data_IF_767137275208
#
_entry.id   IF_767137275208
#
_cell.length_a   1.000
_cell.length_b   1.000
_cell.length_c   1.000
_cell.angle_alpha   90.00
_cell.angle_beta   90.00
_cell.angle_gamma   90.00
#
_symmetry.space_group_name_H-M   'P 1'
#
loop_
_entity.id
_entity.type
_entity.pdbx_description
1 polymer ?
#
# COMPACT_ATOMS: atom_id res chain seq x y z
N UNK A 1 -19.00 12.60 28.19
CA UNK A 1 -17.73 13.90 27.14
C UNK A 1 -18.66 13.88 25.61
N UNK A 2 -18.42 14.66 25.32
CA UNK A 2 -18.95 15.07 23.74
C UNK A 2 -17.90 14.74 22.82
N UNK A 3 -18.15 14.03 21.84
CA UNK A 3 -17.31 13.34 20.76
C UNK A 3 -17.44 14.31 19.60
N UNK A 4 -16.68 14.66 18.83
CA UNK A 4 -17.40 15.33 17.56
C UNK A 4 -18.10 14.85 16.92
N UNK A 5 -19.33 15.36 16.31
CA UNK A 5 -20.58 15.21 15.68
C UNK A 5 -20.06 14.17 14.46
N UNK A 6 -18.72 14.61 13.62
CA UNK A 6 -18.51 13.67 12.61
C UNK A 6 -18.39 12.86 12.86
N UNK A 7 -18.13 11.79 14.15
CA UNK A 7 -17.78 10.50 14.39
C UNK A 7 -18.91 9.68 14.36
N UNK A 8 -20.06 10.12 14.66
CA UNK A 8 -21.55 9.23 15.30
C UNK A 8 -21.90 8.65 13.47
N UNK A 9 -21.08 8.66 12.79
CA UNK A 9 -21.62 7.72 11.77
C UNK A 9 -20.80 7.19 11.14
N UNK A 10 -18.99 7.33 11.92
CA UNK A 10 -18.18 6.70 10.94
C UNK A 10 -17.98 5.57 10.95
N UNK A 11 -18.06 4.57 9.98
CA UNK A 11 -17.32 2.86 9.92
C UNK A 11 -15.67 2.70 9.88
N UNK A 12 -15.45 2.11 11.14
CA UNK A 12 -14.60 1.71 11.61
C UNK A 12 -13.58 0.84 10.46
N UNK A 13 -12.47 1.06 10.94
CA UNK A 13 -11.38 0.52 9.73
C UNK A 13 -11.55 -0.94 10.02
N UNK A 14 -11.64 -1.82 9.12
CA UNK A 14 -11.92 -3.56 8.76
C UNK A 14 -10.46 -4.09 9.45
N UNK A 15 -9.81 -3.93 10.77
CA UNK A 15 -9.30 -4.78 11.38
C UNK A 15 -8.65 -6.26 10.75
N UNK A 16 -7.24 -6.32 10.64
CA UNK A 16 -6.97 -7.16 10.50
C UNK A 16 -7.26 -8.69 11.59
N UNK A 17 -7.99 -9.50 11.23
CA UNK A 17 -8.12 -10.84 12.55
C UNK A 17 -6.72 -11.31 12.88
N UNK A 18 -5.91 -11.11 13.92
CA UNK A 18 -5.16 -11.96 14.72
C UNK A 18 -4.34 -13.61 14.13
N UNK A 19 -2.95 -13.61 14.29
CA UNK A 19 -3.18 -15.13 13.21
C UNK A 19 -3.86 -16.37 14.30
N UNK A 20 -3.16 -15.85 15.97
CA UNK A 20 -3.99 -16.91 16.79
C UNK A 20 -5.07 -17.19 17.05
N UNK A 21 -5.80 -15.76 16.84
CA UNK A 21 -7.11 -15.67 16.85
C UNK A 21 -7.70 -16.65 15.58
N UNK A 22 -7.29 -16.35 14.15
CA UNK A 22 -7.61 -17.46 13.25
C UNK A 22 -6.82 -18.86 13.72
N UNK A 23 -5.83 -19.37 14.10
CA UNK A 23 -5.36 -20.27 14.76
C UNK A 23 -6.24 -21.32 15.50
N UNK A 24 -6.75 -20.36 16.37
CA UNK A 24 -8.03 -20.96 17.43
C UNK A 24 -8.99 -21.39 16.72
N UNK A 25 -9.51 -20.83 15.81
CA UNK A 25 -10.68 -20.53 14.88
C UNK A 25 -11.15 -21.90 14.22
N UNK A 26 -10.08 -21.85 13.34
CA UNK A 26 -9.70 -23.51 12.48
C UNK A 26 -9.21 -24.50 13.42
N UNK A 27 -8.84 -24.65 14.10
CA UNK A 27 -8.01 -25.48 14.84
C UNK A 27 -6.52 -26.13 14.48
N UNK A 28 -5.66 -25.36 14.27
CA UNK A 28 -4.20 -24.87 13.14
C UNK A 28 -3.14 -24.64 14.49
N UNK A 29 -2.03 -24.90 14.23
CA UNK A 29 -1.11 -23.96 14.81
C UNK A 29 -0.72 -23.10 14.38
N UNK A 30 -0.73 -22.15 15.23
CA UNK A 30 -0.22 -20.61 14.82
C UNK A 30 0.73 -20.58 13.71
N UNK A 31 2.01 -21.36 13.68
CA UNK A 31 2.85 -21.30 13.20
C UNK A 31 2.48 -21.66 11.57
N UNK A 32 1.16 -22.64 11.23
CA UNK A 32 0.78 -23.12 10.02
C UNK A 32 -0.33 -21.88 9.50
N UNK A 33 -0.12 -20.90 10.13
CA UNK A 33 -1.23 -19.45 9.53
C UNK A 33 -0.16 -18.96 8.73
N UNK A 34 -0.67 -18.61 7.60
CA UNK A 34 0.03 -18.44 6.61
C UNK A 34 -0.78 -16.79 5.97
N UNK A 35 -0.15 -15.50 5.92
CA UNK A 35 -0.86 -14.57 6.25
C UNK A 35 -0.54 -13.78 4.48
N UNK A 36 -1.71 -14.09 3.58
CA UNK A 36 -1.58 -13.86 2.06
C UNK A 36 -2.42 -12.47 2.16
N UNK A 37 -2.92 -11.71 2.92
CA UNK A 37 -4.44 -10.37 2.96
C UNK A 37 -3.56 -9.44 3.27
N UNK A 38 -2.09 -8.99 3.48
CA UNK A 38 -1.69 -7.90 4.15
C UNK A 38 -0.58 -7.83 3.14
N UNK A 39 -0.04 -7.78 1.99
CA UNK A 39 0.74 -7.74 0.58
C UNK A 39 2.20 -7.40 1.32
N UNK A 40 2.80 -8.66 2.49
CA UNK A 40 4.02 -8.13 3.19
C UNK A 40 5.21 -9.06 2.63
N UNK A 41 5.93 -8.45 2.47
CA UNK A 41 7.08 -9.28 1.93
C UNK A 41 7.17 -11.13 2.74
N UNK A 42 7.37 -12.13 2.26
CA UNK A 42 7.56 -13.34 2.36
C UNK A 42 9.39 -13.33 3.30
N UNK A 43 9.85 -12.41 2.32
CA UNK A 43 11.29 -12.47 3.15
C UNK A 43 11.69 -11.40 4.13
N UNK A 44 12.82 -11.86 5.14
CA UNK A 44 13.25 -10.68 5.97
C UNK A 44 14.44 -10.14 5.48
N UNK A 45 14.51 -8.81 5.77
CA UNK A 45 15.92 -7.94 5.56
C UNK A 45 16.98 -8.30 6.43
N UNK A 46 17.66 -9.49 6.09
CA UNK A 46 18.69 -9.92 6.86
C UNK A 46 19.58 -9.16 7.20
N UNK A 47 20.20 -8.64 6.29
CA UNK A 47 21.19 -7.36 6.32
C UNK A 47 20.82 -6.41 7.26
N UNK A 48 20.02 -6.03 7.28
CA UNK A 48 19.67 -4.29 7.75
C UNK A 48 19.41 -5.13 9.38
N UNK A 49 18.94 -6.41 9.77
CA UNK A 49 18.68 -7.43 11.02
C UNK A 49 20.27 -7.28 11.55
N UNK A 50 21.13 -7.75 10.78
CA UNK A 50 22.57 -7.98 11.31
C UNK A 50 23.11 -7.13 11.62
N UNK A 51 23.36 -6.09 10.75
CA UNK A 51 23.45 -4.64 11.31
C UNK A 51 22.80 -3.94 12.27
N UNK A 52 21.52 -4.15 12.86
CA UNK A 52 21.01 -3.68 14.07
C UNK A 52 21.33 -4.87 15.06
N UNK A 53 21.53 -6.14 14.65
CA UNK A 53 22.39 -6.82 16.04
C UNK A 53 23.87 -6.39 16.62
N UNK A 54 24.55 -5.99 15.03
CA UNK A 54 25.98 -5.39 15.92
C UNK A 54 26.26 -3.77 16.28
N UNK A 55 25.24 -3.66 15.92
CA UNK A 55 25.06 -1.84 16.73
C UNK A 55 24.19 -1.93 17.90
N UNK A 56 23.14 -2.54 18.66
CA UNK A 56 22.14 -2.84 19.45
C UNK A 56 23.07 -2.48 20.92
N UNK A 57 23.92 -2.25 21.26
CA UNK A 57 24.88 -1.64 22.60
C UNK A 57 25.06 -0.16 21.89
N UNK A 58 25.08 0.35 20.72
CA UNK A 58 25.54 1.68 20.70
C UNK A 58 24.22 2.73 20.22
N UNK A 59 22.85 2.16 20.38
CA UNK A 59 21.75 2.59 20.01
C UNK A 59 21.07 3.02 21.07
N UNK A 60 21.54 4.76 21.28
CA UNK A 60 20.64 5.33 22.44
C UNK A 60 19.43 5.40 22.47
N UNK A 61 18.08 4.32 22.57
CA UNK A 61 16.97 4.35 22.57
C UNK A 61 16.06 5.08 24.04
N UNK A 62 17.18 5.68 24.81
CA UNK A 62 16.86 6.68 26.10
C UNK A 62 16.69 8.16 25.48
N UNK A 63 17.27 8.03 24.23
CA UNK A 63 17.24 9.70 23.48
C UNK A 63 16.15 9.87 22.45
N UNK A 64 15.55 11.10 22.32
CA UNK A 64 15.24 11.10 20.98
C UNK A 64 15.59 11.43 19.50
N UNK A 65 15.38 10.62 18.73
CA UNK A 65 15.53 11.12 17.69
C UNK A 65 16.60 12.55 17.38
N UNK A 66 17.13 12.28 16.01
CA UNK A 66 17.59 14.20 15.08
C UNK A 66 16.17 14.62 14.33
N UNK A 67 15.38 15.11 15.06
CA UNK A 67 13.88 16.12 13.91
C UNK A 67 13.98 15.99 12.68
N UNK A 68 15.35 16.62 12.47
CA UNK A 68 15.51 16.46 11.15
C UNK A 68 15.67 15.56 10.10
N UNK A 69 15.67 13.97 10.89
CA UNK A 69 16.28 12.89 9.91
C UNK A 69 16.94 13.28 9.14
N UNK A 70 18.09 13.50 8.82
CA UNK A 70 18.97 14.34 7.79
C UNK A 70 19.76 13.12 7.41
N UNK A 71 20.94 12.32 7.91
CA UNK A 71 21.18 10.64 7.38
C UNK A 71 20.05 9.84 7.05
N UNK A 72 18.88 10.14 7.43
CA UNK A 72 18.15 8.95 6.43
C UNK A 72 17.19 10.02 5.51
N UNK A 73 17.51 11.18 4.86
CA UNK A 73 17.17 11.69 3.79
C UNK A 73 18.06 12.05 2.59
N UNK A 74 19.48 12.00 3.13
CA UNK A 74 20.88 11.82 2.84
C UNK A 74 20.50 10.38 2.11
N UNK A 75 20.19 8.86 2.84
CA UNK A 75 20.71 8.04 2.18
C UNK A 75 18.90 7.95 1.28
N UNK A 76 17.82 8.30 1.59
CA UNK A 76 17.04 8.63 0.19
C UNK A 76 17.22 9.23 -0.61
N UNK A 77 18.24 10.29 -0.79
CA UNK A 77 18.48 11.43 -1.64
C UNK A 77 19.53 10.05 -2.75
N UNK A 78 20.38 9.44 -2.11
CA UNK A 78 20.89 8.90 -3.06
C UNK A 78 20.35 7.68 -3.97
N UNK A 79 19.22 6.65 -2.73
CA UNK A 79 18.23 5.89 -3.51
C UNK A 79 17.69 6.49 -4.31
N UNK A 80 17.24 7.74 -4.30
CA UNK A 80 15.82 8.07 -5.41
C UNK A 80 16.28 9.18 -6.42
N UNK A 81 17.29 10.26 -6.21
CA UNK A 81 18.20 10.81 -6.77
C UNK A 81 17.22 11.86 -6.75
N UNK A 82 16.62 12.28 -5.46
CA UNK A 82 16.86 13.76 -5.23
C UNK A 82 17.10 14.37 -4.16
N UNK A 83 16.74 15.97 -4.56
CA UNK A 83 17.19 17.18 -3.28
C UNK A 83 17.56 16.68 -1.81
N UNK A 84 17.89 16.80 -1.28
CA UNK A 84 17.78 16.77 0.41
C UNK A 84 16.15 17.05 0.80
N UNK A 85 16.13 18.75 0.75
CA UNK A 85 14.95 19.76 0.69
C UNK A 85 13.64 18.98 0.05
N UNK A 86 14.23 17.76 -0.54
CA UNK A 86 12.36 16.98 -0.91
C UNK A 86 11.78 16.23 -0.28
N UNK A 87 12.50 15.35 1.13
CA UNK A 87 11.54 14.58 1.20
C UNK A 87 10.72 14.94 3.24
N UNK A 88 9.76 14.73 3.46
CA UNK A 88 8.74 14.65 4.74
C UNK A 88 8.92 12.82 4.95
N UNK A 89 9.78 12.82 6.04
CA UNK A 89 9.71 11.13 6.58
C UNK A 89 8.77 10.95 7.14
N UNK A 90 7.82 9.63 7.86
CA UNK A 90 6.89 9.45 8.22
C UNK A 90 6.92 7.89 8.90
N UNK A 91 5.92 8.00 9.75
CA UNK A 91 5.59 6.62 10.37
C UNK A 91 4.90 5.95 9.37
N UNK A 92 5.35 5.31 8.47
CA UNK A 92 4.81 4.54 7.29
C UNK A 92 4.27 5.54 6.37
N UNK A 93 3.61 5.05 5.12
CA UNK A 93 2.77 5.89 4.16
C UNK A 93 1.34 6.60 4.89
N UNK A 94 0.79 5.64 5.66
CA UNK A 94 -0.59 6.44 6.50
C UNK A 94 -0.13 7.04 6.98
N UNK A 95 0.95 8.09 8.02
CA UNK A 95 1.19 9.16 8.41
C UNK A 95 1.37 9.99 7.15
N UNK A 96 2.19 9.97 6.04
CA UNK A 96 2.22 10.67 5.17
C UNK A 96 1.19 11.20 4.43
N UNK A 97 0.19 10.23 4.33
CA UNK A 97 -1.29 10.41 3.86
C UNK A 97 -2.21 11.69 5.39
N UNK A 98 -2.21 10.95 6.21
CA UNK A 98 -2.78 11.80 7.40
C UNK A 98 -2.43 13.32 7.21
N UNK A 99 -0.27 13.69 7.14
CA UNK A 99 0.15 14.98 7.16
C UNK A 99 -0.71 15.41 5.91
N UNK A 100 -1.16 15.16 4.52
CA UNK A 100 -1.52 15.45 3.37
C UNK A 100 -2.59 15.90 3.56
N UNK A 101 -3.63 14.96 3.95
CA UNK A 101 -5.26 15.50 4.56
C UNK A 101 -4.93 16.92 5.65
N UNK A 102 -4.59 16.98 6.14
CA UNK A 102 -4.12 17.96 7.37
C UNK A 102 -3.49 19.37 6.92
N UNK A 103 -2.90 19.56 5.65
CA UNK A 103 -2.36 20.55 5.53
C UNK A 103 -3.43 21.44 3.96
N UNK A 104 -4.28 20.57 3.70
CA UNK A 104 -4.72 20.47 2.22
C UNK A 104 -6.10 20.73 1.93
N UNK A 105 -6.57 20.07 3.84
CA UNK A 105 -8.33 19.95 4.20
C UNK A 105 -8.99 20.43 5.16
N UNK A 106 -9.88 21.77 4.46
CA UNK A 106 -10.70 22.39 5.88
C UNK A 106 -12.06 21.61 6.12
N UNK A 107 -12.52 21.37 6.99
CA UNK A 107 -14.13 21.05 6.90
C UNK A 107 -15.29 21.24 5.81
N UNK A 108 -15.70 20.36 5.02
CA UNK A 108 -16.69 20.45 3.40
C UNK A 108 -15.78 20.90 2.06
N UNK A 109 -14.53 20.76 2.24
CA UNK A 109 -13.72 20.81 1.13
C UNK A 109 -13.98 18.99 0.61
N UNK A 110 -13.65 18.97 -0.99
CA UNK A 110 -13.83 17.90 -1.81
C UNK A 110 -12.51 17.06 -1.67
N UNK A 111 -12.59 15.39 -1.96
CA UNK A 111 -11.24 14.65 -1.88
C UNK A 111 -11.72 14.16 -3.38
N UNK A 112 -10.98 13.92 -4.42
CA UNK A 112 -11.39 13.02 -5.22
C UNK A 112 -10.04 11.70 -5.31
N UNK A 113 -10.72 10.52 -5.13
CA UNK A 113 -10.88 9.13 -5.32
C UNK A 113 -11.06 8.52 -6.49
N UNK A 114 -10.25 7.21 -7.32
CA UNK A 114 -10.79 6.62 -7.95
C UNK A 114 -10.89 5.01 -6.91
N UNK A 115 -12.26 4.05 -7.12
CA UNK A 115 -12.44 3.07 -6.60
C UNK A 115 -12.33 1.93 -7.46
N UNK A 116 -12.45 0.84 -7.27
CA UNK A 116 -11.88 0.48 -5.96
C UNK A 116 -10.31 0.82 -5.60
N UNK A 117 -9.94 1.14 -4.16
CA UNK A 117 -8.53 1.78 -4.24
C UNK A 117 -8.33 1.49 -2.73
N UNK A 118 -6.92 1.99 -2.18
CA UNK A 118 -7.11 1.93 -0.95
C UNK A 118 -7.89 2.55 0.21
N UNK A 119 -8.19 1.81 0.87
CA UNK A 119 -9.32 2.63 1.65
C UNK A 119 -8.94 3.89 2.84
N UNK A 120 -7.60 3.87 3.28
CA UNK A 120 -7.17 5.42 3.97
C UNK A 120 -7.08 6.58 3.46
N UNK A 121 -7.03 7.11 2.10
CA UNK A 121 -7.49 7.96 1.48
C UNK A 121 -9.02 8.52 1.54
N UNK A 122 -9.67 7.55 1.51
CA UNK A 122 -10.94 7.57 2.17
C UNK A 122 -11.10 8.43 3.83
N UNK A 123 -10.61 7.36 4.18
CA UNK A 123 -10.99 7.23 5.88
C UNK A 123 -10.16 8.54 6.46
N UNK A 124 -8.74 9.15 5.80
CA UNK A 124 -7.73 9.91 6.45
C UNK A 124 -8.42 11.29 5.84
N UNK A 125 -8.71 11.49 5.04
CA UNK A 125 -10.13 12.69 4.12
C UNK A 125 -11.14 13.01 4.99
N UNK A 126 -12.07 12.11 5.35
CA UNK A 126 -13.41 11.93 6.04
C UNK A 126 -13.31 12.42 7.45
N UNK A 127 -12.18 12.00 8.16
CA UNK A 127 -11.62 12.35 9.41
C UNK A 127 -11.34 14.19 9.53
N UNK A 128 -10.67 14.65 8.08
CA UNK A 128 -11.16 16.07 8.17
C UNK A 128 -11.92 16.73 7.79
N UNK A 129 -13.10 15.73 7.57
CA UNK A 129 -14.47 16.47 7.78
C UNK A 129 -15.02 17.09 5.58
N UNK A 130 -13.82 16.37 5.56
CA UNK A 130 -13.87 16.81 4.06
C UNK A 130 -14.56 15.44 3.39
N UNK A 131 -15.88 15.88 1.69
CA UNK A 131 -16.20 15.20 1.26
C UNK A 131 -15.64 14.28 0.23
N UNK A 132 -15.71 13.06 0.47
CA UNK A 132 -15.08 12.12 -0.56
C UNK A 132 -15.89 12.21 -2.22
N UNK A 133 -14.95 12.27 -3.58
CA UNK A 133 -15.85 12.01 -4.28
C UNK A 133 -14.99 11.02 -5.37
N UNK A 134 -16.31 9.74 -5.34
CA UNK A 134 -15.49 8.60 -5.98
C UNK A 134 -15.98 8.52 -7.07
N UNK A 135 -14.75 8.08 -8.16
CA UNK A 135 -15.26 8.22 -9.41
C UNK A 135 -14.71 6.57 -9.75
N UNK A 136 -15.55 5.79 -10.45
CA UNK A 136 -15.11 4.32 -10.44
C UNK A 136 -14.42 4.20 -11.42
N UNK A 137 -13.17 3.16 -11.08
CA UNK A 137 -12.13 2.98 -12.35
C UNK A 137 -13.04 2.19 -13.42
N UNK A 138 -12.79 1.73 -14.52
CA UNK A 138 -13.45 1.00 -15.78
C UNK A 138 -13.44 -0.18 -15.64
N UNK A 139 -13.97 -0.82 -16.42
CA UNK A 139 -14.20 -2.63 -16.08
C UNK A 139 -12.85 -2.93 -16.00
N UNK A 140 -11.55 -2.77 -17.29
CA UNK A 140 -10.21 -3.11 -16.82
C UNK A 140 -9.23 -2.50 -15.68
N UNK A 141 -10.19 -1.78 -15.39
CA UNK A 141 -9.64 -1.10 -13.55
C UNK A 141 -8.68 0.04 -14.26
N UNK A 142 -8.68 0.43 -15.57
CA UNK A 142 -8.22 1.24 -15.79
C UNK A 142 -8.81 3.05 -15.21
N UNK A 143 -7.76 3.95 -14.77
CA UNK A 143 -8.68 5.00 -14.28
C UNK A 143 -9.07 6.11 -15.74
N UNK A 144 -9.99 6.64 -15.31
CA UNK A 144 -10.57 7.58 -16.10
C UNK A 144 -10.59 9.02 -16.17
N UNK A 145 -9.42 9.36 -16.74
CA UNK A 145 -8.94 10.85 -16.43
C UNK A 145 -10.17 11.70 -17.04
N UNK A 146 -10.83 11.83 -17.80
CA UNK A 146 -11.41 13.16 -18.21
C UNK A 146 -12.68 13.26 -17.28
N UNK A 147 -13.40 11.83 -16.56
CA UNK A 147 -14.08 12.19 -15.28
C UNK A 147 -13.32 11.90 -13.79
N UNK A 148 -12.18 11.98 -13.82
CA UNK A 148 -11.59 12.61 -12.37
C UNK A 148 -11.63 13.75 -12.69
N UNK A 149 -10.93 14.31 -14.04
CA UNK A 149 -10.76 16.03 -14.62
C UNK A 149 -12.51 16.68 -14.26
N UNK A 150 -13.76 15.98 -14.94
CA UNK A 150 -15.02 16.79 -14.93
C UNK A 150 -15.69 16.52 -13.15
N UNK A 151 -14.76 16.03 -12.61
CA UNK A 151 -15.34 15.96 -10.84
C UNK A 151 -14.57 16.51 -10.25
N UNK A 152 -13.97 17.64 -10.42
CA UNK A 152 -12.80 18.18 -10.04
C UNK A 152 -14.00 19.49 -9.72
N UNK A 153 -13.81 20.17 -8.97
CA UNK A 153 -15.10 21.78 -8.49
C UNK A 153 -14.17 22.52 -8.08
N UNK A 154 -14.51 23.97 -7.61
CA UNK A 154 -13.78 24.64 -6.86
C UNK A 154 -13.57 24.12 -5.60
N UNK A 155 -14.04 23.51 -4.77
CA UNK A 155 -13.99 22.80 -3.18
C UNK A 155 -12.88 21.74 -3.49
N UNK A 156 -12.56 21.50 -4.88
CA UNK A 156 -11.81 20.24 -4.70
C UNK A 156 -10.19 20.21 -4.24
N UNK A 157 -10.05 19.76 -3.40
CA UNK A 157 -8.38 20.27 -2.70
C UNK A 157 -7.03 19.21 -2.77
N UNK A 158 -7.35 17.51 -3.22
CA UNK A 158 -6.44 16.71 -3.44
C UNK A 158 -7.49 15.67 -4.10
N UNK A 159 -6.72 15.54 -4.85
CA UNK A 159 -6.70 13.69 -5.98
C UNK A 159 -5.57 12.60 -5.30
N UNK A 160 -6.19 11.58 -5.13
CA UNK A 160 -5.68 10.58 -4.58
C UNK A 160 -5.17 9.49 -5.32
N UNK A 161 -4.71 9.03 -5.79
CA UNK A 161 -4.13 7.95 -7.00
C UNK A 161 -3.27 7.08 -6.27
N UNK A 162 -3.19 5.37 -6.25
CA UNK A 162 -2.31 4.42 -5.93
C UNK A 162 -1.64 4.23 -7.21
N UNK A 163 -0.50 4.29 -7.14
CA UNK A 163 0.17 3.65 -8.35
C UNK A 163 1.27 2.84 -8.40
N UNK A 164 2.08 1.37 -8.34
CA UNK A 164 0.11 0.63 -9.22
C UNK A 164 -0.42 0.34 -7.83
N UNK A 165 -2.16 0.42 -8.28
CA UNK A 165 -3.20 -0.06 -7.74
C UNK A 165 -3.15 -0.83 -6.61
N UNK A 166 -4.13 -0.57 -5.53
CA UNK A 166 -4.05 -1.85 -4.53
C UNK A 166 -5.80 -1.21 -4.55
N UNK A 167 -6.61 -2.47 -4.94
CA UNK A 167 -6.23 -4.04 -4.77
C UNK A 167 -6.27 -4.14 -5.86
N UNK A 168 -6.01 -3.45 -7.01
CA UNK A 168 -6.35 -4.35 -8.53
C UNK A 168 -5.12 -4.63 -8.97
N UNK A 169 -3.84 -3.88 -8.44
CA UNK A 169 -2.72 -4.48 -9.45
C UNK A 169 -2.22 -3.67 -10.62
N UNK A 170 -3.21 -2.79 -11.36
CA UNK A 170 -2.94 -2.06 -12.41
C UNK A 170 -2.07 -0.98 -12.04
N UNK A 171 -1.50 -0.63 -13.14
CA UNK A 171 -0.21 0.62 -13.42
C UNK A 171 -1.40 1.73 -14.13
N UNK A 172 -1.28 2.71 -13.99
CA UNK A 172 -1.41 3.62 -14.65
C UNK A 172 -0.27 4.61 -15.02
N UNK A 173 -0.31 4.85 -16.38
CA UNK A 173 1.00 5.16 -17.22
C UNK A 173 0.73 6.81 -16.41
N UNK A 174 2.62 7.02 -16.54
CA UNK A 174 2.78 8.48 -16.05
C UNK A 174 2.26 9.65 -16.73
N UNK A 175 2.08 9.47 -17.97
CA UNK A 175 1.55 10.49 -18.85
C UNK A 175 0.20 10.76 -18.31
N UNK A 176 -0.57 9.81 -17.48
CA UNK A 176 -2.27 10.15 -17.32
C UNK A 176 -1.72 11.07 -15.91
N UNK A 177 -1.00 11.07 -14.94
CA UNK A 177 -0.77 11.28 -13.39
C UNK A 177 -0.28 12.44 -13.96
N UNK A 178 0.78 12.90 -15.28
CA UNK A 178 1.12 14.52 -15.10
C UNK A 178 0.04 15.45 -15.77
N UNK A 179 -0.70 14.55 -16.50
CA UNK A 179 -1.97 15.50 -17.64
C UNK A 179 -3.17 15.14 -16.30
N UNK A 180 -3.01 14.92 -15.52
CA UNK A 180 -3.79 14.86 -13.93
C UNK A 180 -3.61 15.97 -13.30
N UNK A 181 -2.47 16.41 -12.86
CA UNK A 181 -1.46 17.32 -12.18
C UNK A 181 -1.71 18.43 -13.04
N UNK A 182 -1.17 18.89 -14.32
CA UNK A 182 -1.37 20.02 -15.07
C UNK A 182 -2.84 20.49 -15.16
N UNK A 183 -3.37 19.95 -15.78
CA UNK A 183 -4.88 20.44 -15.47
C UNK A 183 -5.98 20.67 -14.44
N UNK A 184 -5.91 19.64 -13.55
CA UNK A 184 -7.08 19.71 -12.17
C UNK A 184 -6.24 20.90 -11.09
N UNK A 185 -5.19 21.33 -11.41
CA UNK A 185 -4.69 22.30 -10.41
C UNK A 185 -4.92 22.02 -9.20
N UNK A 186 -5.08 21.11 -8.42
CA UNK A 186 -4.79 20.43 -6.84
C UNK A 186 -4.05 19.94 -6.57
N UNK A 187 -3.87 19.67 -5.56
CA UNK A 187 -2.65 18.32 -5.10
C UNK A 187 -3.02 16.97 -5.57
N UNK A 188 -1.91 16.58 -6.27
CA UNK A 188 -2.13 15.23 -6.89
C UNK A 188 -1.35 14.39 -5.70
N UNK A 189 -1.83 13.19 -5.15
CA UNK A 189 -0.89 12.39 -3.99
C UNK A 189 -0.94 11.19 -4.89
N UNK A 190 0.37 10.95 -5.08
CA UNK A 190 0.44 9.46 -6.05
C UNK A 190 1.14 8.81 -4.62
N UNK A 191 0.01 7.53 -4.67
CA UNK A 191 1.07 7.04 -3.29
C UNK A 191 1.60 5.55 -4.17
N UNK A 192 3.09 5.61 -4.15
CA UNK A 192 3.90 4.70 -5.24
C UNK A 192 3.88 3.57 -3.85
N UNK A 193 3.60 2.80 -2.87
CA UNK A 193 3.90 1.75 -2.20
C UNK A 193 4.36 0.10 -2.85
N UNK A 194 4.17 0.78 -4.34
CA UNK A 194 4.16 -0.78 -4.54
C UNK A 194 5.55 -0.68 -5.92
N UNK A 195 5.87 0.35 -5.93
CA UNK A 195 6.62 1.14 -7.91
C UNK A 195 7.89 0.01 -7.89
N UNK A 196 8.52 -0.59 -6.62
CA UNK A 196 9.99 -1.14 -7.04
C UNK A 196 9.34 -2.45 -7.63
N UNK A 197 8.22 -2.68 -7.56
CA UNK A 197 7.80 -4.18 -8.27
C UNK A 197 7.54 -4.06 -9.90
N UNK A 198 6.80 -2.72 -10.39
CA UNK A 198 6.82 -2.14 -11.63
C UNK A 198 7.94 -1.45 -12.42
N UNK A 199 9.14 -1.06 -11.63
CA UNK A 199 9.99 -0.40 -11.75
C UNK A 199 10.13 0.83 -13.02
N UNK A 200 8.89 1.30 -12.77
CA UNK A 200 8.10 2.68 -13.00
C UNK A 200 7.99 3.78 -12.01
N UNK A 201 8.06 4.69 -12.48
CA UNK A 201 7.56 5.63 -10.90
C UNK A 201 7.12 7.53 -11.80
N UNK A 202 6.83 7.73 -10.71
CA UNK A 202 6.05 9.40 -10.92
C UNK A 202 6.73 10.41 -10.38
N UNK A 203 7.84 9.57 -9.49
CA UNK A 203 8.60 10.77 -8.52
C UNK A 203 9.26 11.90 -9.20
N UNK A 204 9.92 11.66 -10.37
CA UNK A 204 10.06 12.84 -11.34
C UNK A 204 9.09 14.22 -12.20
N UNK A 205 8.29 13.95 -11.62
CA UNK A 205 6.69 14.56 -11.70
C UNK A 205 6.78 15.92 -10.49
N UNK A 206 7.32 15.85 -9.19
CA UNK A 206 7.53 16.10 -8.39
C UNK A 206 8.40 17.10 -8.68
N UNK A 207 9.48 17.09 -9.16
CA UNK A 207 10.38 17.72 -10.09
C UNK A 207 9.89 18.96 -10.89
N UNK A 208 8.91 18.58 -11.21
CA UNK A 208 8.10 19.43 -12.74
C UNK A 208 6.80 20.05 -12.68
N UNK A 209 5.82 19.90 -11.20
CA UNK A 209 5.02 20.04 -10.77
C UNK A 209 4.81 20.45 -9.90
N UNK A 210 4.68 21.89 -9.34
CA UNK A 210 4.41 21.96 -7.70
C UNK A 210 3.32 21.27 -6.61
N UNK A 211 2.78 20.76 -7.53
CA UNK A 211 1.09 20.01 -6.72
C UNK A 211 1.39 18.84 -6.78
N UNK A 212 2.49 18.06 -7.63
CA UNK A 212 2.49 16.27 -7.06
C UNK A 212 3.24 16.49 -5.52
N UNK A 213 2.69 15.11 -4.94
CA UNK A 213 3.00 14.89 -3.72
C UNK A 213 3.58 13.14 -4.00
N UNK A 214 4.56 12.71 -4.16
CA UNK A 214 4.48 11.06 -4.14
C UNK A 214 5.44 10.81 -2.89
N UNK A 215 4.24 9.50 -2.52
CA UNK A 215 3.90 8.55 -1.19
C UNK A 215 4.86 7.49 -1.35
N UNK A 216 5.85 7.34 -0.46
CA UNK A 216 6.65 5.90 -0.68
C UNK A 216 6.89 5.25 0.36
N UNK A 217 7.02 4.17 0.86
CA UNK A 217 6.78 3.27 2.09
C UNK A 217 8.26 2.10 1.83
N UNK A 218 8.67 1.88 3.16
CA UNK A 218 9.71 0.66 2.81
C UNK A 218 8.62 -0.52 3.57
N UNK A 219 7.70 -0.48 4.15
CA UNK A 219 7.36 -1.37 4.09
C UNK A 219 7.28 -2.89 3.17
N UNK A 220 7.01 -2.74 1.99
CA UNK A 220 6.63 -3.54 0.76
C UNK A 220 7.98 -4.23 0.36
N UNK A 221 8.68 -3.41 -0.74
CA UNK A 221 10.09 -3.66 -1.20
C UNK A 221 11.26 -4.29 -0.59
N UNK A 222 11.63 -3.27 0.06
CA UNK A 222 12.44 -3.58 1.99
C UNK A 222 12.14 -4.21 2.73
N UNK A 223 10.77 -5.06 2.51
CA UNK A 223 10.28 -6.17 3.74
C UNK A 223 10.41 -5.79 5.12
N UNK A 224 10.33 -4.17 5.33
CA UNK A 224 9.96 -3.35 6.62
C UNK A 224 8.66 -3.15 7.59
N UNK A 225 7.60 -4.19 6.99
CA UNK A 225 5.95 -3.72 7.75
C UNK A 225 6.18 -3.05 8.96
N UNK A 226 7.16 -4.03 9.87
CA UNK A 226 6.71 -3.71 10.98
C UNK A 226 7.74 -2.56 11.37
N UNK A 227 8.80 -2.36 10.38
CA UNK A 227 9.47 -0.90 11.15
C UNK A 227 8.62 0.12 10.82
N UNK A 228 7.55 0.65 9.90
CA UNK A 228 7.06 1.47 10.16
C UNK A 228 7.49 3.00 9.71
N UNK A 229 8.22 2.61 8.48
CA UNK A 229 9.14 4.25 8.18
C UNK A 229 8.37 4.29 6.52
N UNK A 230 7.50 5.31 6.04
CA UNK A 230 7.28 5.91 4.93
C UNK A 230 7.69 7.27 4.71
N UNK A 231 7.99 7.98 3.14
CA UNK A 231 8.09 9.37 2.96
C UNK A 231 7.22 9.52 2.40
N UNK A 232 7.21 11.08 1.90
CA UNK A 232 6.75 12.10 0.63
C UNK A 232 7.69 12.53 0.18
N UNK A 233 7.69 12.49 -1.49
CA UNK A 233 8.72 13.48 -2.14
C UNK A 233 7.76 14.48 -2.93
N UNK A 234 8.19 15.73 -2.44
CA UNK A 234 7.70 17.04 -3.18
C UNK A 234 8.10 18.48 -3.30
N UNK A 235 8.25 19.30 -3.86
CA UNK A 235 8.80 20.43 -4.05
C UNK A 235 9.16 20.85 -2.41
N UNK A 236 10.05 21.51 -2.48
CA UNK A 236 10.80 21.97 -1.19
C UNK A 236 9.91 22.83 -0.21
N UNK A 237 9.08 23.76 -1.37
CA UNK A 237 7.67 24.41 -0.95
C UNK A 237 6.85 23.79 0.04
N UNK A 238 6.37 22.77 -1.19
CA UNK A 238 5.33 21.97 -0.08
C UNK A 238 6.12 21.10 1.12
N UNK A 239 7.11 20.47 0.80
CA UNK A 239 7.82 19.88 1.78
C UNK A 239 7.92 20.59 3.35
N UNK A 240 8.02 21.96 3.39
CA UNK A 240 7.97 22.91 4.44
C UNK A 240 6.47 23.06 5.11
N UNK A 241 5.70 23.22 3.96
CA UNK A 241 4.34 22.94 4.69
C UNK A 241 3.96 21.60 5.13
N UNK A 242 4.18 20.87 4.55
CA UNK A 242 3.72 19.62 4.87
C UNK A 242 4.58 19.24 6.42
N UNK A 243 6.01 19.73 6.91
CA UNK A 243 6.59 19.39 7.75
C UNK A 243 5.81 20.19 9.27
N UNK A 244 5.29 21.15 8.82
CA UNK A 244 4.81 22.27 9.89
C UNK A 244 3.25 20.94 10.45
N UNK A 245 2.55 20.27 10.13
CA UNK A 245 1.90 19.35 11.08
C UNK A 245 2.30 18.24 11.28
N UNK A 246 3.33 17.59 10.92
CA UNK A 246 4.38 16.52 11.62
C UNK A 246 5.13 16.21 12.33
N UNK A 247 4.18 15.18 13.12
CA UNK A 247 4.13 15.05 14.43
C UNK A 247 5.97 15.03 14.85
N UNK A 248 6.40 15.56 15.44
CA UNK A 248 8.16 15.27 16.07
C UNK A 248 8.50 14.07 16.46
N UNK A 249 9.25 12.92 16.48
CA UNK A 249 9.73 12.60 16.73
C UNK A 249 8.74 11.01 16.58
N UNK A 250 7.95 11.04 15.76
CA UNK A 250 7.13 9.77 15.12
C UNK A 250 7.94 8.41 14.71
N UNK A 251 9.24 8.64 14.40
CA UNK A 251 10.06 7.49 13.98
C UNK A 251 10.81 7.17 15.24
N UNK A 252 10.90 6.12 15.20
CA UNK A 252 11.89 5.70 16.61
C UNK A 252 13.43 5.81 16.29
N UNK A 253 14.19 5.57 17.02
CA UNK A 253 15.56 5.53 16.36
C UNK A 253 15.67 4.07 15.75
N UNK A 254 15.14 3.01 16.37
CA UNK A 254 15.67 1.53 16.14
C UNK A 254 15.10 1.54 14.34
N UNK A 255 14.01 2.36 13.97
CA UNK A 255 13.13 2.40 12.86
C UNK A 255 14.04 3.10 12.38
N UNK A 256 14.97 4.11 12.80
CA UNK A 256 15.89 5.11 11.69
C UNK A 256 16.98 3.80 11.05
N UNK A 257 17.62 3.46 11.89
CA UNK A 257 18.57 2.10 11.95
C UNK A 257 18.51 1.72 10.95
N UNK A 258 17.16 0.99 11.12
CA UNK A 258 17.08 -0.28 9.95
C UNK A 258 16.43 0.73 8.58
N UNK A 259 15.90 1.40 8.81
CA UNK A 259 15.74 1.66 7.30
C UNK A 259 17.17 2.60 6.78
N UNK A 260 18.02 3.40 7.17
CA UNK A 260 19.35 3.09 6.75
C UNK A 260 20.08 1.98 6.59
N UNK A 261 20.35 1.02 7.44
CA UNK A 261 20.93 -0.05 7.08
C UNK A 261 20.14 -0.59 6.10
N UNK A 262 18.41 -1.20 5.82
CA UNK A 262 18.44 -1.25 4.28
C UNK A 262 18.49 -0.87 3.18
N UNK A 263 18.68 0.63 3.17
CA UNK A 263 19.08 1.64 2.09
C UNK A 263 20.55 1.32 1.95
N UNK A 264 21.39 0.79 2.59
CA UNK A 264 22.69 0.71 2.53
C UNK A 264 22.86 -1.01 1.83
N UNK A 265 22.10 -1.78 1.47
CA UNK A 265 21.77 -3.02 1.10
C UNK A 265 20.92 -2.89 -0.07
N UNK A 266 21.20 -2.31 -1.07
CA UNK A 266 19.74 -2.04 -1.90
C UNK A 266 19.82 -3.70 -2.94
N UNK A 267 21.09 -4.47 -3.11
CA UNK A 267 21.07 -5.41 -3.70
C UNK A 267 20.30 -6.26 -3.09
N UNK A 268 20.14 -6.33 -1.65
CA UNK A 268 18.91 -7.81 -0.69
C UNK A 268 17.54 -7.30 -1.17
N UNK A 269 16.87 -6.05 -1.59
CA UNK A 269 15.91 -5.61 -1.52
C UNK A 269 15.73 -6.10 -3.34
N UNK A 270 16.59 -5.24 -4.05
CA UNK A 270 16.47 -5.87 -5.55
C UNK A 270 16.36 -7.45 -5.92
N UNK A 271 16.72 -8.32 -5.21
CA UNK A 271 16.70 -9.75 -5.13
C UNK A 271 16.14 -10.36 -4.73
N UNK A 272 15.22 -9.88 -3.73
CA UNK A 272 13.43 -10.03 -3.05
C UNK A 272 12.63 -9.87 -4.30
N UNK A 273 12.71 -8.33 -4.92
CA UNK A 273 12.30 -8.15 -5.56
C UNK A 273 11.81 -8.32 -6.96
N UNK A 274 12.89 -9.04 -7.46
CA UNK A 274 13.38 -9.80 -8.98
C UNK A 274 12.59 -11.24 -8.04
N UNK A 275 12.64 -11.99 -7.46
CA UNK A 275 12.34 -12.83 -6.68
C UNK A 275 10.38 -13.00 -6.78
N UNK A 276 10.25 -11.51 -6.41
CA UNK A 276 8.80 -11.56 -6.39
C UNK A 276 8.06 -11.84 -7.10
N UNK A 277 8.79 -10.82 -8.56
CA UNK A 277 7.98 -10.68 -9.84
C UNK A 277 8.02 -11.81 -10.23
N UNK A 278 9.03 -12.68 -10.64
CA UNK A 278 8.88 -14.00 -10.76
C UNK A 278 7.98 -14.87 -10.33
N UNK A 279 7.80 -14.69 -9.15
CA UNK A 279 6.72 -15.86 -8.38
C UNK A 279 5.66 -15.38 -8.80
N UNK A 280 5.50 -13.37 -9.63
CA UNK A 280 4.24 -13.40 -9.64
C UNK A 280 3.77 -13.77 -10.71
N UNK A 281 4.61 -14.01 -12.03
CA UNK A 281 4.40 -14.17 -13.39
C UNK A 281 4.18 -16.25 -13.40
N UNK A 282 4.98 -16.64 -12.40
CA UNK A 282 4.56 -17.93 -12.65
C UNK A 282 2.94 -18.61 -11.76
N UNK A 283 2.74 -17.66 -10.97
CA UNK A 283 1.37 -17.79 -9.88
C UNK A 283 0.35 -17.47 -10.65
N UNK A 284 0.40 -15.99 -11.68
CA UNK A 284 -0.57 -15.55 -12.53
C UNK A 284 -0.76 -16.76 -14.00
N UNK A 285 0.41 -17.53 -14.45
CA UNK A 285 -0.26 -18.85 -15.11
C UNK A 285 -0.98 -19.68 -14.54
N UNK A 286 -0.59 -19.99 -13.26
CA UNK A 286 -0.83 -20.94 -13.26
C UNK A 286 -2.69 -21.06 -12.30
N UNK A 287 -2.84 -19.90 -11.69
CA UNK A 287 -4.34 -19.11 -11.51
C UNK A 287 -5.00 -19.43 -12.53
N UNK A 288 -4.42 -18.66 -14.13
CA UNK A 288 -5.19 -18.90 -14.97
C UNK A 288 -5.33 -20.31 -15.84
N UNK A 289 -4.94 -21.18 -15.38
CA UNK A 289 -5.61 -22.74 -15.81
C UNK A 289 -6.35 -23.49 -14.84
N UNK A 290 -6.79 -22.44 -13.91
CA UNK A 290 -7.98 -23.23 -12.59
C UNK A 290 -9.03 -22.48 -13.15
N UNK A 291 -10.01 -23.22 -13.38
CA UNK A 291 -11.16 -23.32 -14.24
C UNK A 291 -12.06 -22.70 -12.71
N UNK A 292 -13.10 -21.87 -13.42
CA UNK A 292 -13.81 -20.61 -12.35
C UNK A 292 -12.97 -19.95 -11.70
N UNK A 293 -11.93 -19.63 -12.17
CA UNK A 293 -11.51 -17.87 -11.61
C UNK A 293 -11.43 -17.15 -12.91
N UNK A 294 -11.33 -15.85 -12.76
CA UNK A 294 -9.80 -14.75 -13.67
C UNK A 294 -9.13 -14.27 -12.94
N UNK A 295 -8.00 -14.46 -13.05
CA UNK A 295 -7.04 -13.43 -12.56
C UNK A 295 -6.90 -12.07 -13.02
N UNK A 296 -6.19 -11.57 -12.59
CA UNK A 296 -6.31 -9.93 -13.23
C UNK A 296 -4.38 -9.88 -13.24
N UNK A 297 -4.00 -8.77 -14.34
CA UNK A 297 -2.81 -8.54 -14.29
C UNK A 297 -2.51 -8.06 -13.18
N UNK A 298 -1.19 -7.78 -12.72
CA UNK A 298 -0.50 -7.18 -11.76
C UNK A 298 0.72 -6.56 -11.90
N UNK A 299 1.00 -5.42 -11.01
CA UNK A 299 2.30 -4.70 -11.38
C UNK A 299 2.98 -4.79 -9.56
N UNK A 300 2.10 -5.47 -8.99
CA UNK A 300 2.78 -5.14 -7.87
C UNK A 300 3.05 -6.66 -6.76
N UNK A 301 3.04 -6.75 -5.69
CA UNK A 301 3.16 -7.62 -4.65
C UNK A 301 2.12 -8.62 -4.80
N UNK A 302 1.09 -8.88 -5.30
CA UNK A 302 0.16 -9.68 -5.10
C UNK A 302 -0.51 -9.58 -5.89
N UNK A 303 -1.58 -10.72 -6.06
CA UNK A 303 -2.58 -10.95 -7.23
C UNK A 303 -4.20 -10.56 -6.81
N UNK A 304 -4.97 -10.00 -7.60
CA UNK A 304 -6.41 -10.29 -7.44
C UNK A 304 -7.13 -11.43 -8.46
N UNK A 305 -8.05 -11.49 -7.98
CA UNK A 305 -8.77 -12.69 -8.71
C UNK A 305 -10.30 -12.71 -8.33
N UNK A 306 -10.82 -13.21 -9.30
CA UNK A 306 -12.84 -13.16 -9.59
C UNK A 306 -12.83 -14.63 -9.29
N UNK A 307 -13.77 -15.06 -8.23
CA UNK A 307 -14.14 -16.54 -8.63
C UNK A 307 -15.78 -16.62 -9.18
N UNK A 308 -15.71 -17.25 -10.44
CA UNK A 308 -16.96 -17.03 -11.65
C UNK A 308 -18.12 -17.88 -10.92
N UNK A 309 -17.63 -19.67 -10.40
CA UNK A 309 -18.42 -19.92 -10.26
C UNK A 309 -18.38 -20.29 -8.90
N UNK A 310 -19.30 -19.93 -8.24
CA UNK A 310 -19.82 -19.86 -6.24
C UNK A 310 -19.51 -18.67 -5.74
N UNK A 311 -19.29 -18.60 -4.40
CA UNK A 311 -18.78 -17.44 -3.52
C UNK A 311 -17.47 -17.43 -3.10
N UNK A 312 -16.90 -16.10 -3.01
CA UNK A 312 -15.41 -16.19 -3.08
C UNK A 312 -15.43 -15.90 -1.40
N UNK A 313 -16.42 -15.72 -0.98
CA UNK A 313 -16.14 -16.08 0.48
C UNK A 313 -16.65 -17.19 1.15
N UNK A 314 -17.00 -18.33 0.26
CA UNK A 314 -17.13 -19.34 0.47
C UNK A 314 -15.49 -20.82 0.25
N UNK A 315 -14.70 -19.91 -0.34
CA UNK A 315 -13.40 -20.20 -1.26
C UNK A 315 -12.95 -19.67 0.20
N UNK A 316 -12.61 -18.40 0.57
CA UNK A 316 -11.93 -17.92 1.59
C UNK A 316 -12.11 -18.38 2.73
N UNK A 317 -13.39 -19.05 3.43
CA UNK A 317 -12.76 -19.89 4.41
C UNK A 317 -12.88 -21.24 4.24
N UNK A 318 -12.79 -21.88 3.15
CA UNK A 318 -12.02 -22.91 2.82
C UNK A 318 -10.52 -23.04 2.88
N UNK A 319 -10.08 -21.89 2.10
CA UNK A 319 -8.63 -21.91 1.96
C UNK A 319 -8.11 -21.35 3.70
N UNK A 320 -8.64 -20.17 4.62
CA UNK A 320 -9.00 -19.96 5.43
C UNK A 320 -8.68 -21.43 6.92
N UNK A 321 -9.47 -22.53 6.38
CA UNK A 321 -9.63 -23.63 7.33
C UNK A 321 -8.19 -24.17 7.17
N UNK A 322 -7.20 -24.06 5.99
CA UNK A 322 -6.44 -24.74 5.92
C UNK A 322 -4.92 -23.75 5.80
N UNK A 323 -5.07 -22.90 6.70
CA UNK A 323 -4.23 -21.84 7.16
C UNK A 323 -3.97 -20.77 6.38
N UNK A 324 -4.43 -20.52 4.75
CA UNK A 324 -4.12 -19.76 3.98
C UNK A 324 -4.86 -18.70 4.24
N UNK A 325 -4.67 -17.25 4.64
CA UNK A 325 -5.64 -15.94 5.00
C UNK A 325 -4.95 -15.51 3.40
N UNK A 326 -6.36 -14.89 3.03
CA UNK A 326 -6.47 -13.92 1.66
C UNK A 326 -7.09 -13.05 2.26
N UNK A 327 -6.78 -11.66 1.31
CA UNK A 327 -8.08 -10.60 1.82
C UNK A 327 -9.36 -10.67 0.70
N UNK A 328 -10.15 -11.00 2.01
CA UNK A 328 -11.29 -10.70 0.74
C UNK A 328 -12.21 -9.51 0.78
N UNK A 329 -12.53 -10.11 -0.64
CA UNK A 329 -12.90 -8.36 -1.44
C UNK A 329 -14.63 -8.62 -1.87
N UNK A 330 -14.79 -9.97 -2.16
CA UNK A 330 -16.50 -10.47 -2.23
C UNK A 330 -17.34 -9.24 -1.88
N UNK A 331 -17.06 -8.54 -0.97
CA UNK A 331 -18.34 -7.64 -1.20
C UNK A 331 -17.78 -5.82 -1.37
N UNK A 332 -16.80 -5.74 -1.95
CA UNK A 332 -16.36 -4.20 -1.90
C UNK A 332 -16.31 -4.15 -3.65
N UNK A 333 -17.17 -2.78 -3.83
CA UNK A 333 -17.44 -2.38 -4.95
C UNK A 333 -16.24 -2.14 -5.96
N UNK A 334 -17.33 -2.81 -7.14
CA UNK A 334 -16.35 -2.96 -8.52
C UNK A 334 -15.17 -4.13 -8.33
N UNK A 335 -15.03 -4.40 -7.47
CA UNK A 335 -14.27 -5.89 -7.18
C UNK A 335 -15.26 -7.40 -6.65
N UNK A 336 -16.26 -6.83 -6.64
CA UNK A 336 -17.18 -8.15 -6.03
C UNK A 336 -17.21 -9.73 -6.39
N UNK A 337 -16.85 -10.36 -5.79
CA UNK A 337 -16.62 -11.84 -6.06
C UNK A 337 -15.14 -12.13 -6.06
N UNK A 338 -14.35 -10.65 -5.52
CA UNK A 338 -12.68 -11.37 -5.90
C UNK A 338 -12.32 -11.63 -4.29
N UNK A 339 -10.75 -12.28 -4.77
CA UNK A 339 -9.86 -12.19 -3.72
C UNK A 339 -8.68 -11.54 -3.86
N UNK A 340 -7.49 -11.40 -2.74
CA UNK A 340 -6.97 -10.86 -3.06
C UNK A 340 -5.42 -11.10 -2.09
N UNK A 341 -4.62 -11.91 -3.00
CA UNK A 341 -3.21 -12.90 -2.61
C UNK A 341 -2.85 -12.18 -2.33
N UNK A 342 -1.06 -12.08 -1.75
CA UNK A 342 0.21 -12.01 -1.40
C UNK A 342 0.99 -12.64 -2.07
N UNK A 343 1.98 -12.64 -3.16
CA UNK A 343 2.91 -13.16 -3.72
C UNK A 343 3.57 -13.90 -2.45
N UNK A 344 3.91 -15.18 -2.29
CA UNK A 344 4.79 -15.36 -1.43
C UNK A 344 6.15 -16.07 -2.20
N UNK A 345 6.59 -17.33 -1.40
CA UNK A 345 7.39 -18.37 -1.69
C UNK A 345 6.93 -19.41 -2.70
N UNK A 346 7.87 -19.89 -3.30
CA UNK A 346 7.45 -21.03 -4.13
C UNK A 346 6.38 -21.92 -3.71
N UNK A 347 7.36 -22.79 -2.05
CA UNK A 347 6.34 -23.42 -1.41
C UNK A 347 4.74 -22.94 -1.14
N UNK A 348 5.27 -22.00 -0.82
CA UNK A 348 3.47 -21.08 -0.57
C UNK A 348 2.63 -21.06 -1.52
N UNK A 349 3.28 -20.51 -2.63
CA UNK A 349 2.59 -20.52 -3.73
C UNK A 349 1.69 -21.63 -4.33
N UNK A 350 2.26 -22.82 -4.21
CA UNK A 350 2.44 -24.50 -4.58
C UNK A 350 0.90 -24.55 -3.55
N UNK A 351 0.97 -24.46 -2.36
CA UNK A 351 0.39 -24.62 -1.26
C UNK A 351 -0.79 -24.16 -1.82
N UNK A 352 -0.91 -22.75 -2.14
CA UNK A 352 -1.64 -21.82 -2.41
C UNK A 352 -2.92 -22.17 -3.47
N UNK A 353 -1.77 -22.65 -4.97
CA UNK A 353 -2.68 -22.95 -6.03
C UNK A 353 -3.46 -24.96 -5.47
N UNK A 354 -2.75 -25.47 -5.10
CA UNK A 354 -3.27 -26.84 -4.54
C UNK A 354 -4.37 -26.32 -3.80
N UNK A 355 -4.32 -25.41 -3.01
CA UNK A 355 -5.95 -25.50 -1.96
C UNK A 355 -7.07 -24.68 -3.34
N UNK A 356 -6.96 -24.19 -3.85
CA UNK A 356 -7.67 -23.36 -4.65
C UNK A 356 -8.61 -24.55 -5.63
N UNK A 357 -7.24 -25.00 -6.02
CA UNK A 357 -7.98 -26.08 -7.03
C UNK A 357 -8.97 -27.16 -6.24
N UNK A 358 -8.62 -27.15 -5.48
CA UNK A 358 -9.67 -28.49 -4.39
C UNK A 358 -11.38 -27.84 -4.11
N UNK A 359 -10.94 -26.18 -3.06
CA UNK A 359 -11.99 -25.61 -2.59
C UNK A 359 -12.85 -25.42 -4.51
N UNK A 360 -12.59 -24.97 -5.28
CA UNK A 360 -13.83 -24.68 -6.65
C UNK A 360 -13.94 -26.07 -7.00
N UNK A 361 -13.26 -27.35 -7.00
CA UNK A 361 -14.03 -28.46 -7.27
C UNK A 361 -15.17 -28.72 -6.54
N UNK A 362 -14.90 -28.66 -5.13
CA UNK A 362 -16.11 -28.86 -4.57
C UNK A 362 -17.52 -27.94 -4.84
N UNK A 363 -16.99 -26.60 -5.32
CA UNK A 363 -18.06 -26.04 -5.75
C UNK A 363 -19.14 -26.18 -6.90
N UNK A 364 -18.39 -27.21 -7.57
CA UNK A 364 -19.27 -27.17 -8.92
C UNK A 364 -19.97 -28.42 -8.54
N UNK A 365 -20.28 -29.29 -8.08
CA UNK A 365 -21.11 -30.07 -7.53
C UNK A 365 -21.97 -30.31 -6.68
N UNK A 366 -22.23 -28.84 -6.24
CA UNK A 366 -23.50 -28.71 -4.97
C UNK A 366 -24.52 -27.69 -6.26
#
# INVERSE_FOLDING_TARGET
>A
MKIRELFSGFEEYGWETPSEEIAAKVGLPVEEIVRLDTNTSPFRPVRALEDLASALDTIEVNQYPDTSYLSLREDLAGYTGKGLDRFVITNGADEGLDIITKVFLDPGDEVVITAPTYSMYRIASSIMGARVVTVPRRKDFSIDVEKILASVTPKTKAIFLCNPNNPTGDFTPIADLERLAEESRVAVAIDEAYFEFCGKSAVDLSDELENVIVCRTLSKAFSMAGVRIGYLVAKPETVKKLNVVRPPNSVSVISLFLAQAALAHPDEMRGNVRSTVEEREKLVRRLGEIRGIVVYPSETNFLLFRVLDGDASAVHGELMGKGLVLRNLSRVQGVENCLRCTVSTPEINDRLVAALERALAHGSER
#
